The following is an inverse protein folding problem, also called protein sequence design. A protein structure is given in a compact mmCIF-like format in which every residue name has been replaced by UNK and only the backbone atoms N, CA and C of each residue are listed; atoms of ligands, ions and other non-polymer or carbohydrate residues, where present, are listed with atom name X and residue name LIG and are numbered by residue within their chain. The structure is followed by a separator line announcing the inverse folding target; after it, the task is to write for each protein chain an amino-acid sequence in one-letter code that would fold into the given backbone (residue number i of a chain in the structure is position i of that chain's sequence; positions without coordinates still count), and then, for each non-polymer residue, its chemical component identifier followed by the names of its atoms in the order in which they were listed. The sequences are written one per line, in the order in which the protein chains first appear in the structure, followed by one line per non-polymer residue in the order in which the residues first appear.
data_IF_215665832190
#
_entry.id   IF_215665832190
#
_cell.length_a   1.000
_cell.length_b   1.000
_cell.length_c   1.000
_cell.angle_alpha   90.00
_cell.angle_beta   90.00
_cell.angle_gamma   90.00
#
_symmetry.space_group_name_H-M   'P 1'
#
loop_
_entity.id
_entity.type
_entity.pdbx_description
1 polymer ?
#
# COMPACT_ATOMS: atom_id res chain seq x y z
N UNK A 1 43.63 -5.28 -64.98
CA UNK A 1 41.67 -5.39 -64.87
C UNK A 1 41.85 -7.18 -63.35
N UNK A 2 42.43 -8.15 -63.79
CA UNK A 2 42.63 -9.07 -62.57
C UNK A 2 42.88 -8.53 -61.62
N UNK A 3 44.38 -7.92 -61.10
CA UNK A 3 44.45 -7.17 -60.11
C UNK A 3 44.27 -6.23 -59.57
N UNK A 4 43.14 -5.32 -59.82
CA UNK A 4 41.88 -4.56 -59.45
C UNK A 4 41.03 -5.23 -59.12
N UNK A 5 40.81 -6.16 -59.37
CA UNK A 5 39.48 -7.15 -59.06
C UNK A 5 39.50 -7.58 -57.48
N UNK A 6 41.22 -8.07 -57.47
CA UNK A 6 42.04 -8.48 -56.31
C UNK A 6 41.85 -7.52 -55.07
N UNK A 7 42.14 -6.27 -55.33
CA UNK A 7 42.42 -5.11 -54.54
C UNK A 7 40.89 -4.63 -53.93
N UNK A 8 40.03 -4.89 -54.52
CA UNK A 8 38.63 -4.57 -54.93
C UNK A 8 37.75 -5.24 -53.79
N UNK A 9 38.14 -6.70 -54.18
CA UNK A 9 37.40 -7.89 -53.05
C UNK A 9 38.41 -7.60 -51.78
N UNK A 10 39.62 -7.29 -51.28
CA UNK A 10 40.35 -7.24 -50.31
C UNK A 10 39.79 -5.74 -49.21
N UNK A 11 39.13 -4.91 -50.24
CA UNK A 11 38.90 -3.83 -49.72
C UNK A 11 37.23 -3.85 -49.03
N UNK A 12 36.19 -5.17 -49.86
CA UNK A 12 35.00 -5.54 -49.85
C UNK A 12 34.95 -6.10 -47.96
N UNK A 13 36.13 -7.27 -47.87
CA UNK A 13 36.56 -8.18 -46.91
C UNK A 13 36.84 -6.90 -45.61
N UNK A 14 37.66 -5.83 -45.58
CA UNK A 14 38.25 -4.90 -44.75
C UNK A 14 37.12 -4.19 -44.50
N UNK A 15 36.24 -3.92 -44.76
CA UNK A 15 34.84 -2.72 -44.31
C UNK A 15 33.60 -3.74 -44.17
N UNK A 16 33.88 -5.12 -44.98
CA UNK A 16 32.77 -6.04 -43.48
C UNK A 16 33.20 -6.66 -42.51
N UNK A 17 34.65 -6.79 -42.09
CA UNK A 17 35.57 -6.58 -41.01
C UNK A 17 34.80 -5.96 -39.61
N UNK A 18 35.18 -4.38 -40.40
CA UNK A 18 35.04 -3.48 -39.63
C UNK A 18 33.18 -3.18 -39.00
N UNK A 19 32.42 -3.60 -40.13
CA UNK A 19 31.22 -3.44 -39.63
C UNK A 19 30.87 -4.37 -38.98
N UNK A 20 31.26 -5.59 -38.82
CA UNK A 20 31.13 -6.82 -37.96
C UNK A 20 31.67 -6.05 -36.30
N UNK A 21 32.58 -5.77 -36.22
CA UNK A 21 33.35 -4.89 -35.00
C UNK A 21 32.46 -3.87 -34.42
N UNK A 22 32.22 -2.87 -35.40
CA UNK A 22 30.76 -1.72 -34.85
C UNK A 22 29.55 -2.47 -34.39
N UNK A 23 29.13 -3.56 -35.01
CA UNK A 23 27.94 -3.83 -34.65
C UNK A 23 27.75 -4.86 -33.62
N UNK A 24 28.62 -5.56 -33.58
CA UNK A 24 29.64 -6.31 -32.00
C UNK A 24 29.16 -5.74 -31.11
N UNK A 25 30.37 -4.37 -31.11
CA UNK A 25 30.37 -3.52 -29.89
C UNK A 25 29.13 -2.66 -29.65
N UNK A 26 28.14 -2.20 -30.91
CA UNK A 26 26.63 -1.45 -30.16
C UNK A 26 25.67 -2.71 -29.64
N UNK A 27 26.18 -3.86 -30.17
CA UNK A 27 24.98 -4.79 -28.85
C UNK A 27 25.85 -5.37 -27.82
N UNK A 28 27.14 -5.10 -27.51
CA UNK A 28 27.56 -5.33 -26.52
C UNK A 28 27.13 -4.24 -25.35
N UNK A 29 27.32 -3.24 -25.58
CA UNK A 29 26.98 -2.06 -25.30
C UNK A 29 25.71 -1.43 -24.66
N UNK A 30 24.61 -2.16 -25.59
CA UNK A 30 23.31 -1.86 -25.10
C UNK A 30 22.74 -2.99 -24.26
N UNK A 31 23.85 -4.65 -24.37
CA UNK A 31 23.61 -5.63 -23.68
C UNK A 31 24.15 -5.16 -21.80
N UNK A 32 25.50 -4.70 -22.09
CA UNK A 32 25.49 -4.04 -21.05
C UNK A 32 25.28 -3.27 -19.80
N UNK A 33 24.35 -2.26 -20.70
CA UNK A 33 23.31 -1.18 -20.13
C UNK A 33 22.19 -1.52 -19.44
N UNK A 34 21.75 -2.36 -20.23
CA UNK A 34 20.34 -3.32 -19.85
C UNK A 34 21.06 -4.41 -18.45
N UNK A 35 22.08 -4.92 -18.41
CA UNK A 35 22.41 -5.59 -17.40
C UNK A 35 22.44 -4.94 -15.95
N UNK A 36 23.11 -3.86 -16.55
CA UNK A 36 23.47 -2.70 -15.15
C UNK A 36 21.71 -2.46 -14.48
N UNK A 37 21.11 -1.87 -15.63
CA UNK A 37 19.85 -1.72 -15.14
C UNK A 37 19.05 -2.48 -14.36
N UNK A 38 19.33 -4.04 -14.90
CA UNK A 38 18.35 -4.82 -13.82
C UNK A 38 18.98 -4.97 -12.81
N UNK A 39 20.39 -4.87 -12.70
CA UNK A 39 21.28 -5.20 -11.38
C UNK A 39 20.57 -3.93 -10.16
N UNK A 40 20.64 -2.50 -10.73
CA UNK A 40 20.67 -1.64 -9.89
C UNK A 40 18.73 -1.71 -9.53
N UNK A 41 17.96 -2.59 -10.49
CA UNK A 41 16.80 -2.90 -10.44
C UNK A 41 16.06 -3.87 -9.39
N UNK A 42 17.49 -5.14 -9.20
CA UNK A 42 17.62 -5.61 -8.35
C UNK A 42 17.89 -5.44 -6.59
N UNK A 43 19.02 -4.91 -6.59
CA UNK A 43 19.37 -4.34 -5.95
C UNK A 43 18.57 -3.23 -4.87
N UNK A 44 17.73 -2.22 -5.61
CA UNK A 44 16.97 -1.49 -4.96
C UNK A 44 15.75 -2.37 -4.54
N UNK A 45 15.17 -3.84 -4.78
CA UNK A 45 14.28 -4.40 -4.87
C UNK A 45 14.68 -4.93 -3.53
N UNK A 46 15.74 -5.89 -3.74
CA UNK A 46 16.41 -6.34 -2.16
C UNK A 46 16.47 -5.62 -1.29
N UNK A 47 16.81 -3.90 -1.11
CA UNK A 47 16.66 -3.16 -0.18
C UNK A 47 14.92 -2.84 0.29
N UNK A 48 13.91 -3.09 -0.56
CA UNK A 48 12.44 -2.64 0.01
C UNK A 48 12.09 -4.43 0.29
N UNK A 49 12.77 -5.24 0.14
CA UNK A 49 12.29 -6.42 0.79
C UNK A 49 12.69 -6.28 2.71
N UNK A 50 13.82 -6.19 2.67
CA UNK A 50 14.80 -5.96 3.80
C UNK A 50 13.75 -4.63 4.79
N UNK A 51 13.61 -3.97 4.28
CA UNK A 51 12.74 -2.99 4.57
C UNK A 51 11.43 -3.22 5.11
N UNK A 52 10.85 -4.23 4.42
CA UNK A 52 9.38 -4.87 4.43
C UNK A 52 9.18 -5.71 5.84
N UNK A 53 10.71 -6.71 5.65
CA UNK A 53 10.78 -7.75 6.51
C UNK A 53 10.93 -7.15 7.66
N UNK A 54 11.79 -6.24 8.36
CA UNK A 54 12.25 -5.88 9.36
C UNK A 54 10.64 -4.74 10.07
N UNK A 55 10.19 -3.92 8.92
CA UNK A 55 8.89 -3.02 9.14
C UNK A 55 7.89 -4.58 10.10
N UNK A 56 7.97 -5.95 8.81
CA UNK A 56 6.63 -6.80 9.61
C UNK A 56 7.22 -7.30 10.85
N UNK A 57 8.86 -7.78 11.30
CA UNK A 57 9.22 -7.99 12.70
C UNK A 57 8.99 -7.26 13.57
N UNK A 58 9.19 -5.51 13.32
CA UNK A 58 8.75 -4.41 14.35
C UNK A 58 7.12 -4.70 14.84
N UNK A 59 6.52 -4.29 13.75
CA UNK A 59 4.78 -4.76 13.54
C UNK A 59 4.30 -6.09 14.72
N UNK A 60 5.13 -7.14 14.51
CA UNK A 60 5.00 -8.25 15.16
C UNK A 60 4.78 -8.27 17.00
N UNK A 61 5.90 -7.32 16.92
CA UNK A 61 6.81 -6.59 18.63
C UNK A 61 5.62 -6.45 19.29
N UNK A 62 5.57 -6.71 20.91
CA UNK A 62 4.32 -6.53 21.87
C UNK A 62 5.00 -4.52 22.32
N UNK A 63 5.94 -4.36 21.59
CA UNK A 63 6.02 -3.03 22.10
C UNK A 63 5.10 -2.33 20.99
N UNK A 64 5.19 -2.69 19.89
CA UNK A 64 4.49 -1.80 18.17
C UNK A 64 3.13 -2.31 18.85
N UNK A 65 2.16 -3.44 19.25
CA UNK A 65 1.04 -3.69 19.50
C UNK A 65 0.27 -2.78 20.40
N UNK A 66 1.62 -2.81 21.64
CA UNK A 66 1.02 -1.66 22.78
C UNK A 66 0.98 -0.43 22.32
N UNK A 67 1.75 -0.01 21.57
CA UNK A 67 1.64 1.36 20.55
C UNK A 67 0.53 1.85 20.02
N UNK A 68 -0.05 0.64 19.25
CA UNK A 68 -1.16 0.92 18.55
C UNK A 68 -2.41 0.85 19.07
N UNK A 69 -2.20 0.26 20.57
CA UNK A 69 -3.66 -0.05 21.58
C UNK A 69 -3.76 1.30 22.11
N UNK A 70 -2.36 2.12 22.77
CA UNK A 70 -2.20 3.32 23.22
C UNK A 70 -2.93 4.22 22.59
N UNK A 71 -3.02 4.35 21.09
CA UNK A 71 -3.18 5.49 19.96
C UNK A 71 -4.54 5.26 19.20
N UNK A 72 -5.00 4.12 19.31
CA UNK A 72 -5.85 4.17 18.45
C UNK A 72 -7.27 3.35 19.55
N UNK A 73 -7.15 2.90 21.01
CA UNK A 73 -8.16 2.49 21.75
C UNK A 73 -8.02 3.60 23.13
N UNK A 74 -7.10 4.21 23.01
CA UNK A 74 -7.17 4.82 24.40
C UNK A 74 -6.49 4.54 25.44
N UNK A 75 -5.67 3.51 25.66
CA UNK A 75 -5.66 2.40 26.69
C UNK A 75 -4.60 2.60 27.02
N UNK A 76 -4.64 2.83 28.35
CA UNK A 76 -3.05 3.00 29.32
C UNK A 76 -2.37 1.51 29.81
N UNK A 77 -1.06 2.18 30.32
CA UNK A 77 -0.61 0.88 30.93
C UNK A 77 -1.16 1.52 32.75
N UNK A 78 -0.89 -0.08 33.24
CA UNK A 78 -0.90 0.24 34.85
C UNK A 78 -0.57 1.52 35.58
N UNK A 79 -0.51 2.67 36.34
CA UNK A 79 -0.04 3.64 36.90
C UNK A 79 0.39 4.72 36.21
N UNK A 80 0.10 4.68 34.69
CA UNK A 80 0.56 5.77 33.75
C UNK A 80 -0.56 7.05 34.05
N UNK A 81 -0.47 7.98 34.00
CA UNK A 81 -1.40 9.36 34.10
C UNK A 81 -0.92 9.83 32.70
N UNK A 82 -2.46 9.81 31.95
CA UNK A 82 -2.82 10.23 30.53
C UNK A 82 -3.35 11.90 30.42
N UNK A 83 -2.71 12.86 30.10
CA UNK A 83 -3.85 14.02 30.21
C UNK A 83 -3.88 13.96 28.88
N UNK A 84 -5.76 14.66 28.52
CA UNK A 84 -6.04 14.43 27.17
C UNK A 84 -6.44 16.43 26.78
N UNK A 85 -5.62 16.58 25.98
CA UNK A 85 -5.99 18.09 25.53
C UNK A 85 -6.72 18.00 24.55
N UNK A 86 -8.21 18.00 24.83
CA UNK A 86 -9.02 18.31 23.43
C UNK A 86 -10.35 19.02 24.63
N UNK A 87 -11.25 19.23 23.69
CA UNK A 87 -12.03 20.59 24.45
C UNK A 87 -13.06 19.29 25.27
N UNK A 88 -13.87 19.84 26.21
CA UNK A 88 -14.56 19.38 27.16
C UNK A 88 -16.05 18.03 26.42
N UNK A 89 -16.53 18.52 25.19
CA UNK A 89 -17.34 17.64 24.90
C UNK A 89 -17.04 16.32 23.69
N UNK A 90 -15.88 16.32 23.29
CA UNK A 90 -15.38 15.05 23.26
C UNK A 90 -14.44 13.90 24.23
N UNK A 91 -14.22 14.59 24.70
CA UNK A 91 -14.28 13.61 26.25
C UNK A 91 -15.01 12.87 27.03
N UNK A 92 -16.30 13.40 27.24
CA UNK A 92 -17.66 12.64 28.03
C UNK A 92 -17.85 11.44 26.67
N UNK A 93 -17.68 11.51 25.44
CA UNK A 93 -17.74 10.13 24.50
C UNK A 93 -17.12 9.00 24.70
N UNK A 94 -15.87 9.48 25.46
CA UNK A 94 -15.18 7.77 25.39
C UNK A 94 -14.29 7.18 26.99
N UNK A 95 -14.86 8.61 27.91
CA UNK A 95 -14.66 8.42 29.33
C UNK A 95 -16.08 7.64 29.92
N UNK A 96 -17.00 7.97 29.59
CA UNK A 96 -18.23 7.38 30.02
C UNK A 96 -18.53 6.20 29.64
N UNK A 97 -18.39 5.90 28.86
CA UNK A 97 -18.26 4.27 28.06
C UNK A 97 -17.60 3.53 28.99
N UNK A 98 -16.69 3.68 29.82
CA UNK A 98 -15.66 2.45 30.65
C UNK A 98 -15.93 2.45 31.75
N UNK A 99 -16.67 3.57 32.25
CA UNK A 99 -17.09 3.79 33.93
C UNK A 99 -18.35 3.14 34.28
N UNK A 100 -18.69 2.66 33.48
CA UNK A 100 -20.24 2.02 33.51
C UNK A 100 -20.17 0.25 33.35
N UNK A 101 -18.98 0.00 33.14
CA UNK A 101 -18.41 -1.57 32.69
C UNK A 101 -18.47 -2.25 33.99
N UNK A 102 -18.81 -2.24 35.01
CA UNK A 102 -19.68 -3.10 36.19
C UNK A 102 -20.49 -2.94 36.77
N UNK A 103 -21.25 -3.98 36.61
CA UNK A 103 -22.62 -4.34 36.92
C UNK A 103 -23.81 -3.90 35.49
N UNK A 104 -24.34 -4.72 35.16
CA UNK A 104 -25.14 -5.61 35.33
C UNK A 104 -25.47 -7.18 33.78
N UNK A 105 -25.87 -7.64 34.16
CA UNK A 105 -26.82 -8.45 33.01
C UNK A 105 -27.86 -8.10 33.32
N UNK A 106 -28.54 -8.15 31.74
CA UNK A 106 -29.87 -7.80 31.67
C UNK A 106 -29.92 -7.06 30.27
N UNK A 107 -30.69 -8.20 29.68
CA UNK A 107 -31.44 -7.78 28.20
C UNK A 107 -31.91 -6.41 28.29
N UNK A 108 -31.72 -5.10 27.51
CA UNK A 108 -32.38 -4.52 27.02
C UNK A 108 -32.17 -4.26 25.90
N UNK A 109 -33.28 -4.41 24.80
CA UNK A 109 -33.26 -3.87 23.54
C UNK A 109 -32.83 -2.58 23.31
N UNK A 110 -31.94 -1.69 22.47
CA UNK A 110 -31.77 -0.68 22.30
C UNK A 110 -32.26 -0.45 20.89
N UNK A 111 -33.60 0.53 20.66
CA UNK A 111 -34.12 1.35 19.79
C UNK A 111 -33.45 2.22 19.66
N UNK A 112 -32.55 1.71 18.47
CA UNK A 112 -31.19 3.16 17.89
C UNK A 112 -32.57 3.82 17.14
N UNK A 113 -32.63 5.41 17.53
CA UNK A 113 -33.35 6.55 16.69
C UNK A 113 -32.80 6.83 15.60
N UNK A 114 -33.44 5.62 14.26
CA UNK A 114 -32.84 6.20 13.09
C UNK A 114 -33.10 7.37 12.75
N UNK A 115 -31.93 7.94 11.63
CA UNK A 115 -32.73 8.81 10.93
C UNK A 115 -33.87 8.80 9.79
N UNK A 116 -35.44 9.46 9.42
CA UNK A 116 -35.94 9.29 8.67
C UNK A 116 -35.68 8.22 7.30
N UNK A 117 -34.28 8.54 6.30
CA UNK A 117 -34.00 7.81 5.43
C UNK A 117 -33.26 6.45 5.73
N UNK A 118 -32.94 6.54 6.97
CA UNK A 118 -32.52 4.99 7.95
C UNK A 118 -33.46 3.94 7.81
N UNK A 119 -34.24 4.66 8.41
CA UNK A 119 -35.68 3.31 8.79
C UNK A 119 -36.17 2.88 7.68
N UNK A 120 -36.17 3.68 6.03
CA UNK A 120 -36.52 3.52 4.68
C UNK A 120 -36.21 2.62 4.81
N UNK A 121 -34.38 2.50 4.81
CA UNK A 121 -33.58 1.44 3.84
C UNK A 121 -33.36 -0.02 4.79
N UNK A 122 -33.60 0.38 6.26
CA UNK A 122 -34.11 -0.95 6.71
C UNK A 122 -35.08 -2.00 6.12
N UNK A 123 -36.23 -1.40 5.98
CA UNK A 123 -37.21 -2.05 5.64
C UNK A 123 -37.11 -2.34 4.28
N UNK A 124 -36.12 -2.21 3.00
CA UNK A 124 -35.87 -2.94 2.22
C UNK A 124 -35.06 -4.00 1.94
N UNK A 125 -34.89 -5.22 1.30
CA UNK A 125 -34.91 -6.35 0.31
C UNK A 125 -33.39 -6.08 0.15
N UNK A 126 -32.38 -6.65 0.16
CA UNK A 126 -31.20 -6.52 -0.46
C UNK A 126 -30.91 -6.26 -1.70
N UNK A 127 -31.64 -6.47 -2.76
CA UNK A 127 -31.79 -5.95 -4.03
C UNK A 127 -32.48 -4.31 -4.09
N UNK A 128 -33.56 -4.23 -3.10
CA UNK A 128 -33.71 -2.91 -3.80
C UNK A 128 -32.65 -1.92 -2.69
N UNK A 129 -32.10 -2.17 -1.69
CA UNK A 129 -30.61 -1.44 -1.19
C UNK A 129 -29.98 -1.35 -2.49
N UNK A 130 -29.87 -2.12 -3.01
CA UNK A 130 -28.27 -2.08 -4.12
C UNK A 130 -28.70 -0.70 -5.17
N UNK A 131 -30.05 -1.06 -5.54
CA UNK A 131 -30.84 0.03 -6.42
C UNK A 131 -30.67 0.83 -6.03
N UNK A 132 -31.11 1.34 -4.99
CA UNK A 132 -31.39 2.59 -4.26
C UNK A 132 -30.30 2.95 -3.95
N UNK A 133 -28.97 2.46 -3.37
CA UNK A 133 -27.42 3.20 -3.70
C UNK A 133 -27.12 3.54 -5.00
N UNK A 134 -27.22 3.05 -5.95
CA UNK A 134 -26.37 3.04 -7.62
C UNK A 134 -27.36 3.57 -8.26
N UNK A 135 -28.80 3.88 -7.93
CA UNK A 135 -29.40 4.95 -8.79
C UNK A 135 -30.22 6.44 -8.15
N UNK A 136 -30.52 5.85 -6.95
CA UNK A 136 -31.49 7.42 -6.54
C UNK A 136 -30.37 8.14 -5.63
N UNK A 137 -29.36 7.26 -4.61
CA UNK A 137 -28.29 7.94 -4.07
C UNK A 137 -27.43 9.22 -4.36
N UNK A 138 -27.84 9.42 -5.91
CA UNK A 138 -26.89 10.62 -6.42
C UNK A 138 -28.14 12.24 -6.90
N UNK A 139 -29.46 11.65 -6.60
CA UNK A 139 -30.04 13.26 -6.56
C UNK A 139 -29.97 14.13 -5.63
N UNK A 140 -29.01 14.64 -5.68
CA UNK A 140 -29.10 16.33 -4.70
C UNK A 140 -29.88 17.19 -6.10
#
# INVERSE_FOLDING_TARGET
MKKQYIFLSLLFITLYIIYLILSYKYREYKINSNIEYLKSMNEEISLKIDEAESLMEYKTTRAYRNKILKEQQGLKNKGEKVVYLTSEQKYNKYVQNNENGKQKNGEEENEKILSPEEKIIQSMTNYEKWKYFLFESNKK
#
